data_IF_468379124988
#
_entry.id   IF_468379124988
#
_cell.length_a   1.000
_cell.length_b   1.000
_cell.length_c   1.000
_cell.angle_alpha   90.00
_cell.angle_beta   90.00
_cell.angle_gamma   90.00
#
_symmetry.space_group_name_H-M   'P 1'
#
loop_
_entity.id
_entity.type
_entity.pdbx_description
1 polymer ?
#
# COMPACT_ATOMS: atom_id res chain seq x y z
N UNK A 1 32.55 9.59 -1.50
CA UNK A 1 31.50 9.56 -0.11
C UNK A 1 30.67 8.94 -0.34
N UNK A 2 30.63 7.22 -0.30
CA UNK A 2 29.27 6.80 0.33
C UNK A 2 28.66 7.53 1.50
N UNK A 3 27.86 8.66 1.64
CA UNK A 3 26.90 8.34 3.14
C UNK A 3 26.19 7.38 3.32
N UNK A 4 26.43 6.23 4.55
CA UNK A 4 25.99 4.89 4.99
C UNK A 4 24.96 5.79 5.27
N UNK A 5 23.29 5.35 5.00
CA UNK A 5 21.85 5.67 5.28
C UNK A 5 22.31 4.92 6.67
N UNK A 6 21.72 5.63 7.50
CA UNK A 6 21.59 4.74 9.05
C UNK A 6 20.00 4.77 9.28
N UNK A 7 19.52 3.49 8.35
CA UNK A 7 18.11 2.94 8.75
C UNK A 7 17.66 2.56 9.91
N UNK A 8 16.57 3.15 10.49
CA UNK A 8 15.79 2.65 11.73
C UNK A 8 14.64 1.89 11.12
N UNK A 9 14.82 0.81 11.34
CA UNK A 9 13.55 -0.43 11.04
C UNK A 9 12.64 -0.09 11.81
N UNK A 10 12.95 0.33 13.23
CA UNK A 10 11.37 0.45 13.92
C UNK A 10 10.56 1.58 13.66
N UNK A 11 11.45 2.35 13.70
CA UNK A 11 10.87 3.57 13.41
C UNK A 11 9.97 4.09 11.79
N UNK A 12 10.77 3.27 10.78
CA UNK A 12 9.77 2.67 9.72
C UNK A 12 8.62 1.58 9.49
N UNK A 13 8.90 0.62 10.40
CA UNK A 13 7.42 -0.05 10.88
C UNK A 13 6.19 0.61 11.52
N UNK A 14 6.43 2.01 12.78
CA UNK A 14 6.05 2.47 13.39
C UNK A 14 5.23 3.32 12.39
N UNK A 15 5.90 3.96 11.25
CA UNK A 15 5.06 5.14 10.35
C UNK A 15 4.63 4.32 9.11
N UNK A 16 4.74 3.17 8.62
CA UNK A 16 4.05 2.40 7.63
C UNK A 16 2.75 1.59 8.39
N UNK A 17 2.52 1.61 9.83
CA UNK A 17 0.84 1.28 10.18
C UNK A 17 0.48 2.70 10.73
N UNK A 18 1.36 3.63 10.94
CA UNK A 18 0.49 4.81 11.14
C UNK A 18 -0.02 5.53 9.85
N UNK A 19 0.58 5.52 8.81
CA UNK A 19 -0.33 5.55 7.69
C UNK A 19 -0.67 4.69 6.84
N UNK A 20 -1.19 3.23 7.70
CA UNK A 20 -1.74 2.24 6.54
C UNK A 20 -3.31 2.96 7.76
N UNK A 21 -3.02 2.94 9.07
CA UNK A 21 -4.26 2.62 10.29
C UNK A 21 -4.94 4.92 9.55
N UNK A 22 -3.94 5.56 9.00
CA UNK A 22 -4.63 6.72 8.42
C UNK A 22 -5.32 6.47 7.43
N UNK A 23 -5.19 5.52 6.06
CA UNK A 23 -5.60 4.90 4.65
C UNK A 23 -7.18 4.15 5.45
N UNK A 24 -7.11 3.67 6.70
CA UNK A 24 -8.72 2.73 7.09
C UNK A 24 -9.45 4.34 7.78
N UNK A 25 -8.72 5.37 8.25
CA UNK A 25 -9.62 6.12 8.35
C UNK A 25 -10.18 6.82 7.35
N UNK A 26 -9.72 7.46 6.31
CA UNK A 26 -9.96 8.05 5.11
C UNK A 26 -11.18 7.43 4.42
N UNK A 27 -11.09 6.13 4.22
CA UNK A 27 -12.16 4.97 3.92
C UNK A 27 -13.28 5.14 4.89
N UNK A 28 -13.14 5.40 5.92
CA UNK A 28 -14.37 5.16 6.79
C UNK A 28 -15.93 5.05 6.24
N UNK A 29 -15.89 6.50 5.27
CA UNK A 29 -17.21 6.88 4.74
C UNK A 29 -17.53 6.11 4.09
N UNK A 30 -16.65 5.53 2.77
CA UNK A 30 -17.17 4.46 1.93
C UNK A 30 -16.93 2.83 1.86
N UNK A 31 -16.39 2.50 3.38
CA UNK A 31 -15.97 0.74 3.48
C UNK A 31 -17.99 0.54 3.71
N UNK A 32 -17.97 -0.72 3.35
CA UNK A 32 -18.96 -1.76 3.48
C UNK A 32 -18.29 -3.09 4.46
N UNK A 33 -19.24 -3.72 4.93
CA UNK A 33 -18.67 -5.49 5.42
C UNK A 33 -18.05 -6.24 4.61
N UNK A 34 -17.28 -6.20 5.06
CA UNK A 34 -15.63 -6.68 4.03
C UNK A 34 -14.72 -6.23 3.99
N UNK A 35 -14.40 -5.10 3.38
CA UNK A 35 -13.85 -3.79 3.06
C UNK A 35 -12.90 -4.10 3.30
N UNK A 36 -12.69 -3.74 4.69
CA UNK A 36 -11.51 -4.10 5.81
C UNK A 36 -10.19 -5.32 5.52
N UNK A 37 -10.46 -6.32 5.11
CA UNK A 37 -10.04 -7.29 4.91
C UNK A 37 -9.63 -7.36 3.69
N UNK A 38 -10.38 -6.91 2.27
CA UNK A 38 -9.87 -6.62 1.14
C UNK A 38 -8.66 -5.57 0.93
N UNK A 39 -9.12 -4.32 2.13
CA UNK A 39 -7.78 -3.22 1.77
C UNK A 39 -6.78 -3.48 2.80
N UNK A 40 -6.98 -4.67 3.47
CA UNK A 40 -5.73 -5.20 4.44
C UNK A 40 -4.96 -6.40 3.73
N UNK A 41 -5.49 -7.40 3.02
CA UNK A 41 -5.11 -8.02 2.23
C UNK A 41 -4.18 -7.50 0.70
N UNK A 42 -4.71 -6.55 0.23
CA UNK A 42 -4.10 -5.77 -0.63
C UNK A 42 -2.72 -5.00 0.06
N UNK A 43 -2.69 -4.31 1.00
CA UNK A 43 -1.71 -3.66 1.80
C UNK A 43 -0.31 -4.45 2.44
N UNK A 44 -1.03 -5.89 2.65
CA UNK A 44 -0.37 -7.12 3.32
C UNK A 44 0.42 -6.91 1.67
N UNK A 45 0.22 -7.72 0.42
CA UNK A 45 0.85 -8.01 -0.44
C UNK A 45 1.75 -6.64 -1.27
N UNK A 46 1.10 -5.74 -1.14
CA UNK A 46 2.15 -4.76 -1.66
C UNK A 46 2.71 -4.05 -0.43
N UNK A 47 2.86 -4.25 0.63
CA UNK A 47 4.56 -4.12 1.80
C UNK A 47 5.10 -5.44 1.59
N UNK A 48 4.62 -7.08 1.27
CA UNK A 48 5.67 -7.59 1.02
C UNK A 48 6.26 -7.44 -0.45
N UNK A 49 5.56 -7.06 -1.35
CA UNK A 49 6.32 -7.55 -2.67
C UNK A 49 7.47 -5.82 -2.97
N UNK A 50 6.93 -5.17 -1.85
CA UNK A 50 7.72 -4.30 -2.25
C UNK A 50 8.58 -3.99 -1.01
N UNK A 51 9.11 -4.91 -0.26
CA UNK A 51 9.66 -4.40 1.23
C UNK A 51 10.99 -4.27 1.18
N UNK A 52 12.15 -5.03 0.13
CA UNK A 52 13.37 -4.66 -0.75
C UNK A 52 13.51 -3.45 -1.16
N UNK A 53 12.16 -2.48 -1.70
CA UNK A 53 12.72 -1.85 -2.26
C UNK A 53 12.19 -0.53 -1.79
N UNK A 54 13.26 0.14 -2.26
CA UNK A 54 13.13 2.20 -1.73
C UNK A 54 13.67 2.94 -3.27
N UNK A 55 12.57 4.28 -2.69
CA UNK A 55 12.75 5.02 -3.83
C UNK A 55 13.65 5.71 -3.70
N UNK A 56 14.28 6.77 -4.45
CA UNK A 56 15.74 7.39 -4.82
C UNK A 56 16.27 8.30 -3.32
N UNK A 57 15.41 8.75 -2.66
CA UNK A 57 15.08 9.48 -1.41
C UNK A 57 15.49 8.79 0.02
N UNK A 58 15.69 7.19 -0.50
CA UNK A 58 15.70 6.47 0.57
C UNK A 58 14.30 5.81 1.62
N UNK A 59 13.18 6.29 1.16
CA UNK A 59 12.27 5.73 1.58
C UNK A 59 12.12 4.26 1.57
N UNK A 60 11.07 3.63 2.27
CA UNK A 60 10.86 2.55 2.37
C UNK A 60 9.44 2.67 0.83
N UNK A 61 9.75 1.96 -0.36
CA UNK A 61 8.67 1.96 -1.22
C UNK A 61 6.90 1.69 -0.99
N UNK A 62 6.66 1.03 -0.32
CA UNK A 62 5.24 0.78 0.35
C UNK A 62 4.38 2.48 0.61
N UNK A 63 5.67 3.49 0.97
CA UNK A 63 5.02 4.48 1.18
C UNK A 63 4.18 5.68 0.09
N UNK A 64 4.91 5.05 -0.93
CA UNK A 64 4.27 5.40 -2.50
C UNK A 64 2.47 5.17 -2.47
N UNK A 65 2.36 3.44 -2.60
CA UNK A 65 1.22 2.89 -2.29
C UNK A 65 0.01 3.76 -1.52
N UNK A 66 0.69 3.51 -0.24
CA UNK A 66 -0.72 3.97 0.80
C UNK A 66 -0.67 5.17 0.65
N UNK A 67 0.05 6.45 0.06
CA UNK A 67 -0.12 7.59 -0.18
C UNK A 67 -1.40 7.83 -1.25
N UNK A 68 -1.45 6.99 -2.48
CA UNK A 68 -1.91 6.93 -3.86
C UNK A 68 -3.69 6.45 -3.53
N UNK A 69 -3.12 5.36 -2.34
CA UNK A 69 -4.94 4.60 -1.97
C UNK A 69 -5.49 5.85 -0.97
N UNK A 70 -4.67 6.80 -0.17
CA UNK A 70 -5.47 7.86 0.75
C UNK A 70 -6.33 8.91 -0.10
N UNK A 71 -5.40 9.45 -1.55
CA UNK A 71 -5.77 10.15 -1.95
C UNK A 71 -7.36 9.70 -2.78
N UNK A 72 -7.12 8.31 -3.40
CA UNK A 72 -7.99 8.12 -3.80
C UNK A 72 -9.32 7.71 -2.74
N UNK A 73 -8.87 7.66 -1.26
CA UNK A 73 -9.73 7.36 -0.47
C UNK A 73 -10.69 8.70 -0.20
N UNK A 74 -9.64 9.70 0.22
CA UNK A 74 -10.46 11.18 0.75
C UNK A 74 -10.22 12.00 0.12
N UNK A 75 -9.75 11.91 -0.93
CA UNK A 75 -9.42 13.48 -1.75
C UNK A 75 -10.52 13.17 -2.93
N UNK A 76 -10.44 12.20 -3.30
CA UNK A 76 -11.44 11.79 -4.81
C UNK A 76 -13.09 10.78 -4.33
N UNK A 77 -12.81 10.67 -3.20
CA UNK A 77 -14.14 9.95 -2.33
C UNK A 77 -14.23 8.69 -3.24
N UNK A 78 -13.38 7.10 -3.53
CA UNK A 78 -13.74 6.12 -3.82
C UNK A 78 -13.88 5.28 -3.22
N UNK A 79 -14.09 4.23 -3.53
CA UNK A 79 -14.73 2.90 -2.84
C UNK A 79 -13.49 1.87 -2.95
N UNK A 80 -13.81 0.89 -1.83
CA UNK A 80 -12.68 -0.17 -1.76
C UNK A 80 -11.64 -0.54 -2.88
N UNK A 81 -12.50 -1.01 -4.08
CA UNK A 81 -11.95 -1.37 -4.91
C UNK A 81 -10.65 -0.39 -5.69
N UNK A 82 -11.28 0.40 -5.88
CA UNK A 82 -9.95 1.97 -6.02
C UNK A 82 -9.14 1.82 -4.92
N UNK A 83 -9.36 1.41 -3.96
CA UNK A 83 -8.36 1.62 -2.67
C UNK A 83 -7.39 0.52 -2.69
N UNK A 84 -8.06 -0.98 -2.80
CA UNK A 84 -7.59 -1.68 -3.56
C UNK A 84 -6.40 -1.78 -4.71
N UNK A 85 -7.08 -1.31 -5.67
CA UNK A 85 -6.31 -0.88 -7.12
C UNK A 85 -4.77 -0.05 -6.72
N UNK A 86 -5.19 0.83 -5.88
CA UNK A 86 -3.88 2.23 -5.81
C UNK A 86 -3.20 1.34 -4.62
N UNK A 87 -2.86 0.27 -3.84
CA UNK A 87 -2.82 -0.27 -2.80
C UNK A 87 -1.61 -1.23 -3.76
N UNK A 88 -2.10 -2.13 -5.06
CA UNK A 88 -1.51 -3.02 -5.90
C UNK A 88 -0.96 -2.45 -6.89
N UNK A 89 -1.15 -1.20 -7.88
CA UNK A 89 -1.29 -0.43 -8.83
C UNK A 89 0.86 -0.85 -9.43
N UNK A 90 1.46 -0.67 -8.30
CA UNK A 90 2.68 -0.73 -8.77
C UNK A 90 3.38 -2.29 -8.82
N UNK A 91 2.49 -3.41 -8.21
CA UNK A 91 2.72 -4.59 -7.55
C UNK A 91 2.88 -5.23 -9.18
N UNK A 92 2.60 -5.52 -10.34
CA UNK A 92 2.67 -6.12 -11.17
C UNK A 92 3.85 -5.60 -12.06
N UNK A 93 3.90 -4.27 -12.18
CA UNK A 93 4.86 -3.64 -12.58
C UNK A 93 6.31 -3.72 -12.60
N UNK A 94 6.57 -3.56 -10.71
CA UNK A 94 7.49 -3.82 -9.99
C UNK A 94 8.14 -5.11 -9.89
N UNK A 95 7.42 -5.86 -9.96
CA UNK A 95 7.64 -6.87 -8.86
C UNK A 95 7.25 -8.88 -9.49
N UNK A 96 7.36 -9.44 -8.57
CA UNK A 96 7.77 -11.09 -9.56
C UNK A 96 5.97 -11.48 -9.35
N UNK A 97 5.32 -10.62 -8.91
CA UNK A 97 3.52 -10.92 -9.01
C UNK A 97 3.14 -10.39 -10.13
N UNK A 98 2.22 -11.77 -10.71
CA UNK A 98 1.45 -11.59 -12.13
C UNK A 98 0.11 -11.07 -11.94
N UNK A 99 -0.80 -10.56 -13.25
CA UNK A 99 -1.88 -10.56 -13.16
C UNK A 99 -2.98 -11.72 -12.68
N UNK A 100 -2.48 -12.50 -13.19
CA UNK A 100 -3.23 -14.14 -12.89
C UNK A 100 -3.02 -14.14 -10.94
N UNK A 101 -2.51 -13.41 -10.23
CA UNK A 101 -1.94 -13.75 -9.24
C UNK A 101 -3.05 -12.64 -8.27
N UNK A 102 -3.31 -11.82 -9.18
CA UNK A 102 -4.39 -10.74 -8.73
C UNK A 102 -6.03 -10.99 -8.75
N UNK A 103 -5.73 -11.42 -9.69
CA UNK A 103 -7.18 -11.89 -10.20
C UNK A 103 -7.52 -13.47 -8.90
N UNK A 104 -6.66 -14.14 -9.24
CA UNK A 104 -6.93 -15.11 -8.12
C UNK A 104 -7.11 -14.73 -6.75
N UNK A 105 -6.58 -13.73 -6.15
CA UNK A 105 -6.70 -13.08 -4.68
C UNK A 105 -7.45 -12.33 -4.82
N UNK A 106 -8.04 -11.33 -5.32
CA UNK A 106 -9.12 -10.01 -5.50
C UNK A 106 -10.21 -10.57 -6.61
N UNK A 107 -10.32 -11.16 -7.46
CA UNK A 107 -11.07 -11.25 -8.64
C UNK A 107 -10.53 -10.33 -9.66
N UNK A 108 -11.61 -10.44 -10.48
CA UNK A 108 -11.34 -9.76 -11.94
C UNK A 108 -12.23 -8.63 -11.88
#
# INVERSE_FOLDING_TARGET
MKTTLVIDLEAEKQEILKRYRALLRASKSTLQKGDKKEIRKAFEMALESHKDMRRKSGEPYIYHPIAVAQIAADEIGLGTTSIVCALLHDVVEDTDITLDDIEREFGK
#
